data_IF_431224312713
#
_entry.id   IF_431224312713
#
_cell.length_a   1.000
_cell.length_b   1.000
_cell.length_c   1.000
_cell.angle_alpha   90.00
_cell.angle_beta   90.00
_cell.angle_gamma   90.00
#
_symmetry.space_group_name_H-M   'P 1'
#
loop_
_entity.id
_entity.type
_entity.pdbx_description
1 polymer ?
#
# COMPACT_ATOMS: atom_id res chain seq x y z
N UNK A 1 23.74 -88.62 2.16
CA UNK A 1 22.20 -89.20 2.55
C UNK A 1 21.31 -87.91 3.73
N UNK A 2 20.68 -88.01 3.35
CA UNK A 2 19.41 -86.73 4.18
C UNK A 2 19.12 -85.57 4.03
N UNK A 3 18.35 -85.49 2.65
CA UNK A 3 17.63 -84.10 2.48
C UNK A 3 16.81 -83.30 3.47
N UNK A 4 17.15 -81.85 3.50
CA UNK A 4 16.04 -81.16 4.52
C UNK A 4 15.74 -80.10 3.87
N UNK A 5 14.15 -80.00 3.30
CA UNK A 5 13.43 -79.29 2.46
C UNK A 5 13.66 -78.30 3.61
N UNK A 6 13.95 -76.77 3.20
CA UNK A 6 13.38 -75.60 4.12
C UNK A 6 12.32 -74.45 3.28
N UNK A 7 10.88 -74.69 3.24
CA UNK A 7 10.14 -73.91 2.68
C UNK A 7 10.32 -72.53 3.34
N UNK A 8 10.52 -71.86 1.79
CA UNK A 8 10.42 -70.07 1.81
C UNK A 8 8.87 -69.35 2.14
N UNK A 9 8.71 -69.17 2.78
CA UNK A 9 7.76 -68.15 3.46
C UNK A 9 8.00 -66.84 3.27
N UNK A 10 7.06 -66.04 2.13
CA UNK A 10 7.33 -65.01 1.65
C UNK A 10 6.39 -64.06 3.04
N UNK A 11 6.34 -62.62 3.39
CA UNK A 11 6.31 -61.76 4.07
C UNK A 11 5.04 -61.26 2.89
N UNK A 12 3.74 -61.44 3.84
CA UNK A 12 2.46 -60.92 3.35
C UNK A 12 3.03 -59.19 4.00
N UNK A 13 2.73 -58.28 3.05
CA UNK A 13 2.72 -56.71 2.98
C UNK A 13 1.22 -56.57 4.06
N UNK A 14 0.85 -56.06 5.02
CA UNK A 14 0.04 -55.58 5.92
C UNK A 14 -0.20 -54.09 5.31
N UNK A 15 -1.18 -53.86 4.69
CA UNK A 15 -1.82 -52.22 4.08
C UNK A 15 -2.21 -52.03 5.76
N UNK A 16 -1.56 -50.50 6.03
CA UNK A 16 -2.22 -49.81 7.30
C UNK A 16 -2.81 -49.23 6.54
N UNK A 17 -4.28 -49.46 6.21
CA UNK A 17 -5.15 -48.34 6.41
C UNK A 17 -5.39 -47.43 7.29
N UNK A 18 -4.66 -45.82 6.64
CA UNK A 18 -5.38 -45.14 7.95
C UNK A 18 -6.51 -44.24 7.58
N UNK A 19 -6.86 -44.61 8.53
CA UNK A 19 -8.03 -43.83 8.88
C UNK A 19 -8.27 -42.86 9.15
N UNK A 20 -8.81 -41.83 8.82
CA UNK A 20 -9.05 -40.29 8.34
C UNK A 20 -9.65 -39.93 9.80
N UNK A 21 -9.25 -39.36 11.14
CA UNK A 21 -9.44 -38.97 12.06
C UNK A 21 -10.24 -37.73 11.83
N UNK A 22 -11.61 -37.63 12.00
CA UNK A 22 -12.28 -36.20 11.91
C UNK A 22 -12.06 -35.64 13.27
N UNK A 23 -11.01 -34.77 13.48
CA UNK A 23 -10.99 -33.59 14.46
C UNK A 23 -12.34 -33.46 14.85
N UNK A 24 -12.88 -33.39 15.93
CA UNK A 24 -13.88 -32.61 16.35
C UNK A 24 -13.60 -31.54 17.32
N UNK A 25 -13.44 -30.42 16.90
CA UNK A 25 -13.07 -29.17 17.56
C UNK A 25 -14.29 -28.79 18.66
N UNK A 26 -14.40 -29.03 20.11
CA UNK A 26 -15.22 -28.95 21.13
C UNK A 26 -14.75 -27.23 21.37
N UNK A 27 -15.36 -26.46 21.05
CA UNK A 27 -15.47 -25.01 21.82
C UNK A 27 -15.95 -25.13 23.09
N UNK A 28 -15.57 -25.43 24.11
CA UNK A 28 -15.68 -24.98 25.38
C UNK A 28 -16.13 -23.70 25.40
N UNK A 29 -17.66 -23.24 26.12
CA UNK A 29 -18.17 -21.90 26.01
C UNK A 29 -17.62 -21.32 27.08
N UNK A 30 -16.62 -20.41 27.73
CA UNK A 30 -16.30 -19.75 29.02
C UNK A 30 -17.09 -18.73 29.11
N UNK A 31 -17.79 -18.80 29.92
CA UNK A 31 -18.76 -17.56 30.42
C UNK A 31 -17.33 -16.98 31.28
N UNK A 32 -17.14 -15.34 30.99
CA UNK A 32 -16.36 -15.00 32.28
C UNK A 32 -16.67 -13.68 31.45
N UNK A 33 -16.96 -12.97 32.81
CA UNK A 33 -16.94 -11.34 32.74
C UNK A 33 -16.79 -10.46 32.03
N UNK A 34 -17.05 -9.61 31.00
CA UNK A 34 -16.20 -8.64 30.45
C UNK A 34 -15.94 -7.22 31.30
N UNK A 35 -15.39 -7.04 31.77
CA UNK A 35 -15.16 -5.45 32.26
C UNK A 35 -15.19 -4.43 31.25
N UNK A 36 -16.80 -3.76 31.63
CA UNK A 36 -16.63 -2.33 30.95
C UNK A 36 -15.89 -1.42 31.57
N UNK A 37 -14.48 -1.08 30.50
CA UNK A 37 -13.89 0.37 30.41
C UNK A 37 -14.74 1.47 29.83
N UNK A 38 -15.38 2.06 31.06
CA UNK A 38 -15.55 3.07 30.62
C UNK A 38 -14.82 4.22 30.29
N UNK A 39 -14.24 4.51 28.34
CA UNK A 39 -13.63 5.55 28.16
C UNK A 39 -14.25 7.21 28.44
N UNK A 40 -13.91 7.47 29.40
CA UNK A 40 -14.24 9.07 29.97
C UNK A 40 -13.77 9.66 28.75
N UNK A 41 -14.49 10.26 27.71
CA UNK A 41 -13.96 11.23 26.39
C UNK A 41 -13.86 12.38 26.70
N UNK A 42 -12.72 13.02 27.25
CA UNK A 42 -12.60 14.46 27.14
C UNK A 42 -13.10 15.44 25.72
N UNK A 43 -13.89 16.78 25.84
CA UNK A 43 -14.16 16.85 24.54
C UNK A 43 -12.93 17.86 24.29
N UNK A 44 -11.79 17.67 23.84
CA UNK A 44 -10.84 18.13 23.43
C UNK A 44 -9.87 18.40 21.96
N UNK A 45 -10.61 17.17 21.21
CA UNK A 45 -10.07 16.64 19.71
C UNK A 45 -10.87 17.63 18.72
N UNK A 46 -12.31 18.05 18.88
CA UNK A 46 -12.39 18.49 17.52
C UNK A 46 -12.58 19.79 16.72
N UNK A 47 -11.50 20.47 17.23
CA UNK A 47 -11.25 22.34 17.09
C UNK A 47 -9.84 22.26 16.20
N UNK A 48 -9.27 21.40 15.24
CA UNK A 48 -8.68 21.77 14.53
C UNK A 48 -8.49 21.50 13.04
N UNK A 49 -9.64 21.25 12.19
CA UNK A 49 -10.43 21.01 11.35
C UNK A 49 -10.97 22.10 10.59
N UNK A 50 -11.57 23.25 11.47
CA UNK A 50 -11.91 24.60 10.67
C UNK A 50 -11.98 25.74 10.67
N UNK A 51 -10.63 25.83 10.70
CA UNK A 51 -9.58 27.35 11.30
C UNK A 51 -9.05 27.76 9.83
N UNK A 52 -9.62 27.58 9.01
CA UNK A 52 -8.79 28.06 7.53
C UNK A 52 -9.82 28.86 6.58
N UNK A 53 -10.76 29.01 6.47
CA UNK A 53 -11.81 29.86 6.19
C UNK A 53 -12.27 31.09 6.68
N UNK A 54 -12.86 30.99 7.51
CA UNK A 54 -13.28 31.89 8.28
C UNK A 54 -12.34 33.35 8.80
N UNK A 55 -10.80 32.88 9.16
CA UNK A 55 -10.43 34.39 9.07
C UNK A 55 -10.39 35.37 8.21
N UNK A 56 -10.10 35.06 7.03
CA UNK A 56 -10.64 35.82 6.05
C UNK A 56 -11.31 37.26 5.58
N UNK A 57 -12.46 36.66 6.28
CA UNK A 57 -13.86 37.60 6.63
C UNK A 57 -14.22 38.06 7.51
N UNK A 58 -13.41 37.81 8.65
CA UNK A 58 -13.28 38.22 10.05
C UNK A 58 -12.16 39.97 9.71
N UNK A 59 -11.60 39.74 9.29
CA UNK A 59 -10.13 40.31 8.54
C UNK A 59 -11.40 41.66 7.73
N UNK A 60 -11.42 41.44 6.96
CA UNK A 60 -12.40 42.20 5.73
C UNK A 60 -13.45 43.53 7.17
N UNK A 61 -14.02 43.12 7.61
CA UNK A 61 -14.94 43.55 8.69
C UNK A 61 -14.63 44.10 9.31
N UNK A 62 -13.38 43.86 9.77
CA UNK A 62 -12.36 44.40 11.12
C UNK A 62 -11.80 46.14 10.50
N UNK A 63 -11.63 45.81 9.01
CA UNK A 63 -10.85 46.86 8.67
C UNK A 63 -11.94 47.74 8.42
N UNK A 64 -13.07 47.81 7.76
CA UNK A 64 -14.53 48.51 7.91
C UNK A 64 -14.75 48.98 9.39
N UNK A 65 -14.82 48.57 10.22
CA UNK A 65 -14.65 49.19 11.84
C UNK A 65 -13.47 49.95 12.31
N UNK A 66 -12.62 50.09 11.55
CA UNK A 66 -11.58 51.00 12.19
C UNK A 66 -11.49 52.10 11.21
N UNK A 67 -12.16 52.07 9.85
CA UNK A 67 -11.87 53.50 9.36
C UNK A 67 -13.50 54.43 9.95
N UNK A 68 -14.70 53.69 10.50
CA UNK A 68 -15.71 54.61 11.15
C UNK A 68 -15.33 54.72 12.43
N UNK A 69 -14.37 54.27 12.88
CA UNK A 69 -14.01 54.49 14.60
C UNK A 69 -12.92 56.10 13.78
N UNK A 70 -12.44 56.58 12.97
CA UNK A 70 -11.24 57.17 13.01
C UNK A 70 -11.70 58.69 11.96
N UNK A 71 -13.11 58.73 11.88
CA UNK A 71 -13.65 59.89 11.96
C UNK A 71 -14.37 61.06 12.37
N UNK A 72 -13.98 60.47 13.89
CA UNK A 72 -14.75 61.46 14.38
C UNK A 72 -14.60 61.70 16.14
N UNK A 73 -12.51 62.37 15.42
CA UNK A 73 -12.34 63.20 16.39
C UNK A 73 -10.63 63.85 16.39
N UNK A 74 -11.23 65.10 15.73
CA UNK A 74 -10.59 66.47 15.60
C UNK A 74 -11.76 67.72 14.91
N UNK A 75 -12.62 68.22 16.30
CA UNK A 75 -13.06 69.29 16.75
C UNK A 75 -12.68 69.45 18.06
N UNK A 76 -11.92 70.27 18.73
CA UNK A 76 -12.09 71.20 19.67
C UNK A 76 -11.01 71.92 19.70
N UNK A 77 -10.58 73.23 20.32
CA UNK A 77 -10.03 73.91 20.32
C UNK A 77 -8.89 74.52 19.16
N UNK A 78 -9.26 76.41 18.60
CA UNK A 78 -8.48 76.84 18.54
C UNK A 78 -8.92 78.10 17.60
N UNK A 79 -9.82 78.83 17.60
CA UNK A 79 -9.83 80.17 17.30
C UNK A 79 -10.14 80.74 15.78
N UNK A 80 -11.46 80.51 15.60
CA UNK A 80 -11.84 80.96 14.37
C UNK A 80 -12.15 82.50 13.67
N UNK A 81 -11.12 82.97 12.95
CA UNK A 81 -11.16 84.61 13.08
C UNK A 81 -12.78 84.79 12.15
N UNK A 82 -13.09 86.08 12.64
CA UNK A 82 -14.57 86.51 11.98
C UNK A 82 -14.20 86.79 10.41
N UNK A 83 -15.09 85.90 9.70
CA UNK A 83 -14.82 86.47 8.25
C UNK A 83 -16.01 87.23 8.08
N UNK A 84 -15.71 88.63 8.12
CA UNK A 84 -16.68 89.62 7.27
C UNK A 84 -17.48 89.81 6.08
N UNK A 85 -17.12 88.81 5.13
CA UNK A 85 -17.83 88.89 3.68
C UNK A 85 -18.26 87.39 3.92
N UNK A 86 -19.70 87.39 3.21
CA UNK A 86 -19.93 86.03 2.80
C UNK A 86 -19.79 85.54 1.05
N UNK A 87 -18.85 86.43 0.43
CA UNK A 87 -18.77 85.97 -0.49
C UNK A 87 -17.01 85.51 -0.59
N UNK A 88 -16.23 85.55 0.29
CA UNK A 88 -14.96 84.85 0.87
C UNK A 88 -15.23 83.33 1.26
N UNK A 89 -16.10 83.34 1.88
CA UNK A 89 -16.35 82.09 3.00
C UNK A 89 -16.88 80.83 1.86
N UNK A 90 -17.38 81.40 0.75
CA UNK A 90 -18.09 80.67 -0.23
C UNK A 90 -16.70 80.24 -1.35
N UNK A 91 -15.46 81.01 -1.35
CA UNK A 91 -14.94 80.78 -2.29
C UNK A 91 -13.82 79.89 -1.49
N UNK A 92 -13.55 80.03 -0.11
CA UNK A 92 -12.68 78.77 0.48
C UNK A 92 -13.34 77.67 0.79
N UNK A 93 -14.73 77.61 0.95
CA UNK A 93 -15.16 76.39 0.87
C UNK A 93 -15.19 75.30 -0.20
N UNK A 94 -15.64 76.23 -1.30
CA UNK A 94 -15.49 75.95 -2.82
C UNK A 94 -14.27 74.87 -3.02
N UNK A 95 -12.99 75.82 -2.93
CA UNK A 95 -11.53 75.44 -3.01
C UNK A 95 -11.21 74.16 -1.68
N UNK A 96 -11.53 74.19 -0.47
CA UNK A 96 -10.99 72.98 0.11
C UNK A 96 -12.00 71.76 -0.23
N UNK A 97 -13.46 71.46 -0.44
CA UNK A 97 -14.20 71.44 -1.41
C UNK A 97 -13.75 70.42 -2.59
N UNK A 98 -12.89 71.56 -3.47
CA UNK A 98 -12.39 71.24 -4.46
C UNK A 98 -11.35 70.04 -4.31
N UNK A 99 -10.08 70.25 -3.60
CA UNK A 99 -9.12 69.79 -2.83
C UNK A 99 -9.41 68.10 -2.39
N UNK A 100 -10.31 68.52 -1.63
CA UNK A 100 -10.42 67.01 -0.92
C UNK A 100 -10.82 65.62 -2.02
N UNK A 101 -11.95 66.71 -3.13
CA UNK A 101 -12.15 65.53 -3.94
C UNK A 101 -11.33 65.44 -4.79
N UNK A 102 -10.34 65.88 -4.84
CA UNK A 102 -8.94 65.49 -6.05
C UNK A 102 -8.14 64.70 -5.20
N UNK A 103 -8.04 64.06 -3.97
CA UNK A 103 -6.95 63.48 -3.12
C UNK A 103 -7.68 62.51 -3.03
N UNK A 104 -9.29 61.92 -2.97
CA UNK A 104 -10.50 61.18 -2.65
C UNK A 104 -10.00 60.35 -4.07
N UNK A 105 -9.96 61.40 -5.14
CA UNK A 105 -9.99 60.42 -6.46
C UNK A 105 -8.33 59.62 -6.70
N UNK A 106 -7.56 60.67 -6.11
CA UNK A 106 -6.10 60.16 -6.58
C UNK A 106 -5.75 58.62 -5.49
N UNK A 107 -6.13 59.06 -4.73
CA UNK A 107 -5.84 57.66 -3.56
C UNK A 107 -6.98 56.01 -3.80
N UNK A 108 -8.10 56.26 -4.76
CA UNK A 108 -9.32 55.42 -5.50
C UNK A 108 -8.50 54.92 -6.39
N UNK A 109 -7.73 55.42 -7.56
CA UNK A 109 -7.40 55.59 -8.59
C UNK A 109 -5.96 54.51 -8.47
N UNK A 110 -5.15 55.10 -7.40
CA UNK A 110 -3.79 54.38 -6.79
C UNK A 110 -3.95 52.98 -6.34
N UNK A 111 -5.00 53.49 -5.42
CA UNK A 111 -5.72 51.86 -5.01
C UNK A 111 -6.08 50.91 -5.81
N UNK A 112 -6.57 50.94 -7.16
CA UNK A 112 -7.22 50.32 -7.77
C UNK A 112 -5.66 49.69 -8.69
N UNK A 113 -5.28 50.38 -9.22
CA UNK A 113 -3.70 50.25 -10.08
C UNK A 113 -3.28 48.79 -9.22
N UNK A 114 -2.93 49.60 -7.86
CA UNK A 114 -2.24 48.07 -6.93
C UNK A 114 -3.36 46.87 -7.15
N UNK A 115 -4.25 47.39 -6.90
CA UNK A 115 -4.87 45.56 -6.60
C UNK A 115 -5.08 45.53 -7.78
N UNK A 116 -5.51 45.96 -9.08
CA UNK A 116 -5.00 45.45 -10.53
C UNK A 116 -3.54 44.44 -10.78
N UNK A 117 -2.66 45.41 -10.28
CA UNK A 117 -1.03 44.84 -10.03
C UNK A 117 -1.02 43.57 -9.61
N UNK A 118 -1.67 43.49 -8.36
CA UNK A 118 -1.50 42.48 -7.57
C UNK A 118 -1.89 41.58 -8.36
N UNK A 119 -3.46 41.70 -8.29
CA UNK A 119 -4.01 40.17 -9.45
C UNK A 119 -4.00 40.10 -10.50
N UNK A 120 -2.80 41.10 -11.45
CA UNK A 120 -2.80 40.02 -12.91
C UNK A 120 -0.60 39.49 -12.07
N UNK A 121 -0.06 39.94 -11.43
CA UNK A 121 0.88 39.30 -11.00
C UNK A 121 0.42 37.85 -10.31
N UNK A 122 -0.68 38.12 -10.20
CA UNK A 122 -1.01 36.67 -8.90
C UNK A 122 -1.40 35.80 -10.23
N UNK A 123 -2.38 35.98 -11.58
CA UNK A 123 -2.65 35.42 -12.53
C UNK A 123 -1.90 35.09 -13.51
N UNK A 124 0.05 35.59 -14.20
CA UNK A 124 1.23 35.78 -14.33
C UNK A 124 1.36 34.51 -13.18
N UNK A 125 1.87 34.40 -11.97
CA UNK A 125 1.61 33.55 -10.82
C UNK A 125 1.42 32.32 -11.60
N UNK A 126 -0.05 32.43 -11.48
CA UNK A 126 -0.73 31.18 -11.86
C UNK A 126 -0.60 30.44 -12.94
N UNK A 127 -0.26 31.29 -14.21
CA UNK A 127 -0.12 30.85 -15.80
C UNK A 127 1.53 30.34 -15.70
N UNK A 128 2.72 30.60 -14.54
CA UNK A 128 3.88 30.22 -14.63
C UNK A 128 3.73 28.96 -13.31
N UNK A 129 2.57 28.90 -12.93
CA UNK A 129 2.59 27.22 -12.22
C UNK A 129 1.71 26.44 -12.91
N UNK A 130 0.79 26.94 -14.12
CA UNK A 130 0.95 26.13 -15.40
C UNK A 130 1.90 25.55 -16.34
N UNK A 131 2.26 24.53 -15.17
CA UNK A 131 3.35 23.59 -16.29
C UNK A 131 2.53 23.05 -17.05
N UNK A 132 3.46 23.15 -18.00
CA UNK A 132 2.41 22.46 -19.26
C UNK A 132 1.54 21.11 -18.75
N UNK A 133 0.18 21.08 -19.07
CA UNK A 133 -0.19 19.95 -18.61
C UNK A 133 0.15 18.78 -19.63
N UNK A 134 0.86 17.96 -19.00
CA UNK A 134 1.25 16.67 -20.34
C UNK A 134 0.62 16.51 -21.01
N UNK A 135 1.15 16.96 -22.09
CA UNK A 135 0.29 16.69 -23.74
C UNK A 135 0.15 15.14 -23.29
N UNK A 136 -1.75 14.63 -23.77
CA UNK A 136 -2.33 13.46 -23.40
C UNK A 136 -1.10 12.69 -24.69
N UNK A 137 -0.17 12.82 -24.43
CA UNK A 137 0.89 11.16 -24.66
C UNK A 137 0.59 9.56 -23.80
N UNK A 138 0.94 8.73 -24.20
CA UNK A 138 0.57 7.52 -24.15
C UNK A 138 1.31 7.40 -22.63
N UNK A 139 0.49 6.46 -21.72
CA UNK A 139 0.27 6.92 -19.98
C UNK A 139 2.01 5.78 -20.31
N UNK A 140 2.87 6.56 -20.25
CA UNK A 140 4.31 5.90 -20.26
C UNK A 140 4.53 5.45 -18.69
N UNK A 141 4.30 3.70 -18.85
CA UNK A 141 4.25 2.88 -17.54
C UNK A 141 5.68 2.80 -17.43
N UNK A 142 6.18 1.97 -16.31
CA UNK A 142 7.21 1.67 -16.25
C UNK A 142 6.98 0.11 -16.03
N UNK A 143 8.09 -0.17 -16.70
CA UNK A 143 7.77 -2.40 -16.54
C UNK A 143 8.29 -2.70 -15.51
N UNK A 144 8.01 -3.55 -15.26
CA UNK A 144 7.91 -4.04 -13.93
C UNK A 144 7.73 -5.76 -13.72
N UNK A 145 8.86 -6.06 -14.23
CA UNK A 145 9.17 -7.76 -13.72
C UNK A 145 9.14 -8.36 -12.26
N UNK A 146 7.96 -9.30 -12.33
CA UNK A 146 8.08 -10.23 -11.07
C UNK A 146 8.38 -11.66 -10.73
N UNK A 147 9.48 -11.73 -10.05
CA UNK A 147 10.16 -12.94 -9.85
C UNK A 147 9.28 -13.64 -8.87
N UNK A 148 9.05 -15.02 -9.05
CA UNK A 148 8.28 -15.86 -8.15
C UNK A 148 9.01 -16.81 -8.12
N UNK A 149 9.53 -17.00 -6.13
CA UNK A 149 9.80 -17.98 -5.59
C UNK A 149 8.82 -18.59 -4.59
N UNK A 150 9.48 -19.59 -4.01
CA UNK A 150 8.33 -20.30 -2.89
C UNK A 150 9.48 -20.92 -2.17
N UNK A 151 9.46 -22.07 -1.91
CA UNK A 151 10.87 -22.58 -1.06
C UNK A 151 12.26 -23.03 -1.18
N UNK A 152 12.96 -22.86 -0.69
CA UNK A 152 14.92 -22.02 -1.00
C UNK A 152 15.18 -23.59 0.00
N UNK A 153 15.93 -24.78 -0.17
CA UNK A 153 16.27 -25.99 -0.09
C UNK A 153 17.74 -26.45 -0.59
N UNK A 154 18.14 -26.55 0.31
CA UNK A 154 19.73 -27.52 -0.14
C UNK A 154 19.81 -28.67 -1.16
N UNK A 155 18.94 -29.83 -0.27
CA UNK A 155 18.55 -30.60 -0.75
C UNK A 155 18.53 -30.90 -2.14
N UNK A 156 19.11 -31.66 -3.36
CA UNK A 156 19.13 -31.67 -4.47
C UNK A 156 17.91 -32.47 -4.86
N UNK A 157 17.57 -33.52 -3.98
CA UNK A 157 16.20 -34.22 -4.36
C UNK A 157 15.04 -33.46 -4.36
N UNK A 158 14.77 -33.00 -3.49
CA UNK A 158 13.78 -31.87 -3.18
C UNK A 158 13.49 -30.65 -4.07
N UNK A 159 14.58 -30.41 -4.94
CA UNK A 159 13.88 -29.31 -5.75
C UNK A 159 13.62 -29.72 -7.62
N UNK A 160 13.06 -28.78 -7.89
CA UNK A 160 11.81 -29.06 -8.72
C UNK A 160 11.01 -27.51 -9.17
N UNK A 161 9.80 -27.62 -9.36
CA UNK A 161 9.14 -26.42 -10.02
C UNK A 161 8.83 -25.27 -8.58
N UNK A 162 9.02 -25.77 -7.84
CA UNK A 162 8.60 -24.98 -6.86
C UNK A 162 9.75 -24.84 -5.54
N UNK A 163 10.92 -25.41 -5.83
CA UNK A 163 11.88 -25.73 -4.94
C UNK A 163 12.88 -25.34 -5.76
N UNK A 164 14.31 -24.52 -5.17
CA UNK A 164 15.44 -23.91 -5.62
C UNK A 164 16.34 -24.04 -4.81
N UNK A 165 17.81 -24.16 -5.17
CA UNK A 165 18.77 -23.88 -4.43
C UNK A 165 18.80 -22.78 -3.39
N UNK A 166 19.53 -22.79 -2.41
CA UNK A 166 20.03 -21.10 -2.10
C UNK A 166 21.31 -21.27 -3.38
N UNK A 167 22.11 -21.61 -3.83
CA UNK A 167 22.77 -21.13 -4.74
C UNK A 167 22.44 -20.64 -6.53
N UNK A 168 21.28 -21.09 -6.48
CA UNK A 168 20.62 -20.41 -7.77
C UNK A 168 19.90 -19.34 -7.14
N UNK A 169 19.50 -19.14 -6.00
CA UNK A 169 19.04 -17.64 -5.89
C UNK A 169 20.20 -16.74 -5.92
N UNK A 170 20.84 -17.02 -5.19
CA UNK A 170 22.17 -16.08 -5.15
C UNK A 170 22.65 -16.28 -6.14
N UNK A 171 22.77 -16.70 -7.46
CA UNK A 171 22.93 -16.52 -8.54
C UNK A 171 22.12 -15.64 -9.40
N UNK A 172 20.76 -15.77 -9.34
CA UNK A 172 19.85 -14.69 -10.11
C UNK A 172 20.02 -13.70 -9.27
N UNK A 173 20.09 -13.52 -7.56
CA UNK A 173 20.40 -12.27 -7.26
C UNK A 173 21.72 -11.13 -7.36
N UNK A 174 22.67 -12.22 -7.52
CA UNK A 174 24.11 -11.63 -8.59
C UNK A 174 24.11 -11.46 -10.01
N UNK A 175 22.62 -11.79 -10.50
CA UNK A 175 22.61 -11.57 -12.39
C UNK A 175 22.02 -10.27 -12.18
N UNK A 176 21.05 -10.17 -10.79
CA UNK A 176 20.24 -8.66 -10.90
C UNK A 176 20.73 -7.50 -10.96
N UNK A 177 21.83 -7.92 -9.80
CA UNK A 177 22.75 -6.45 -9.60
C UNK A 177 23.46 -5.81 -10.38
N UNK A 178 24.31 -7.20 -10.90
CA UNK A 178 25.13 -6.97 -12.47
C UNK A 178 24.27 -6.19 -13.40
N UNK A 179 23.16 -6.58 -14.02
CA UNK A 179 22.59 -5.55 -14.88
C UNK A 179 21.73 -4.71 -14.20
N UNK A 180 22.29 -3.86 -12.85
CA UNK A 180 21.49 -2.56 -12.71
C UNK A 180 20.08 -2.60 -12.08
N UNK A 181 19.51 -3.65 -11.90
CA UNK A 181 18.25 -3.98 -11.65
C UNK A 181 18.08 -3.57 -9.73
N UNK A 182 17.07 -2.86 -9.67
CA UNK A 182 16.65 -2.69 -8.23
C UNK A 182 15.34 -3.10 -7.54
N UNK A 183 15.30 -3.48 -6.60
CA UNK A 183 13.88 -4.45 -5.84
C UNK A 183 13.03 -3.30 -5.59
N UNK A 184 12.15 -3.80 -5.99
CA UNK A 184 10.96 -2.74 -5.22
C UNK A 184 9.17 -3.66 -4.42
N UNK A 185 9.09 -3.14 -3.43
CA UNK A 185 8.25 -3.66 -3.25
C UNK A 185 6.49 -3.38 -3.15
N UNK A 186 5.34 -3.82 -3.17
CA UNK A 186 4.17 -3.45 -2.97
C UNK A 186 3.87 -2.08 -2.99
N UNK A 187 4.83 -1.50 -1.39
CA UNK A 187 4.46 0.08 -0.85
C UNK A 187 5.09 0.61 -1.97
N UNK A 188 6.29 0.29 -2.95
CA UNK A 188 7.04 1.21 -3.36
C UNK A 188 5.94 1.58 -4.61
N UNK A 189 5.43 0.47 -5.33
CA UNK A 189 4.68 0.15 -6.53
C UNK A 189 3.34 1.07 -5.85
N UNK A 190 2.60 1.22 -5.01
CA UNK A 190 1.75 2.09 -4.21
C UNK A 190 1.88 3.77 -4.50
N UNK A 191 3.31 3.70 -3.83
CA UNK A 191 3.74 5.11 -3.36
C UNK A 191 3.59 5.53 -4.90
N UNK A 192 4.27 5.09 -5.27
CA UNK A 192 4.30 5.18 -7.28
C UNK A 192 2.96 5.34 -8.21
N UNK A 193 2.32 4.54 -7.54
CA UNK A 193 0.61 5.12 -8.39
C UNK A 193 -0.26 6.19 -7.92
N UNK A 194 -0.13 6.22 -6.29
CA UNK A 194 -0.35 7.23 -5.86
C UNK A 194 -0.10 8.84 -5.22
N UNK A 195 0.73 8.56 -5.16
CA UNK A 195 1.97 9.93 -4.79
C UNK A 195 3.14 10.17 -5.71
N UNK A 196 3.35 9.42 -6.92
CA UNK A 196 3.95 10.03 -7.52
C UNK A 196 5.30 9.64 -7.15
N UNK A 197 6.08 9.18 -6.31
CA UNK A 197 7.05 8.15 -5.72
C UNK A 197 8.04 7.88 -7.62
N UNK A 198 8.91 8.43 -7.74
CA UNK A 198 9.68 7.38 -8.79
C UNK A 198 10.06 5.97 -8.51
N UNK A 199 9.74 5.20 -9.48
CA UNK A 199 10.72 4.14 -8.97
C UNK A 199 12.40 4.02 -9.41
N UNK A 200 12.97 3.25 -9.47
CA UNK A 200 13.96 3.21 -9.78
C UNK A 200 13.61 2.82 -11.60
N UNK A 201 15.48 3.21 -12.38
CA UNK A 201 15.50 3.15 -13.65
C UNK A 201 15.02 1.20 -14.04
N UNK A 202 15.56 0.55 -13.83
CA UNK A 202 15.18 -0.93 -13.61
C UNK A 202 14.56 -1.79 -12.43
N UNK A 203 13.32 -1.71 -12.44
CA UNK A 203 12.57 -1.99 -11.43
C UNK A 203 12.47 -3.40 -11.32
N UNK A 204 12.73 -4.22 -10.26
CA UNK A 204 11.92 -5.69 -10.29
C UNK A 204 11.57 -6.04 -8.93
N UNK A 205 10.10 -6.99 -8.91
CA UNK A 205 10.02 -7.06 -7.67
C UNK A 205 10.15 -8.86 -7.77
N UNK A 206 10.51 -9.07 -6.20
CA UNK A 206 11.06 -10.67 -5.66
C UNK A 206 9.82 -10.97 -4.85
N UNK A 207 9.36 -12.24 -5.63
CA UNK A 207 8.12 -12.52 -4.75
C UNK A 207 8.55 -13.92 -3.97
N UNK A 208 8.09 -14.48 -2.82
CA UNK A 208 8.11 -15.81 -2.01
C UNK A 208 6.67 -16.07 -1.62
N UNK A 209 6.22 -17.12 -2.14
CA UNK A 209 4.97 -17.86 -2.16
C UNK A 209 4.86 -18.98 -0.55
N UNK A 210 4.00 -18.77 -0.46
CA UNK A 210 3.77 -20.12 0.80
C UNK A 210 4.38 -19.47 2.49
N UNK A 211 4.94 -18.64 2.59
CA UNK A 211 5.66 -18.32 3.64
C UNK A 211 6.49 -19.55 4.22
N UNK A 212 7.47 -20.04 3.92
CA UNK A 212 7.63 -21.54 3.59
C UNK A 212 9.24 -20.71 4.94
N UNK A 213 9.44 -21.59 6.27
CA UNK A 213 10.29 -21.38 7.24
C UNK A 213 12.32 -21.12 6.85
N UNK A 214 12.23 -21.77 5.55
CA UNK A 214 13.27 -21.73 4.73
C UNK A 214 13.69 -20.51 3.56
N UNK A 215 12.79 -19.52 3.86
CA UNK A 215 13.02 -18.19 3.24
C UNK A 215 13.61 -17.50 4.49
N UNK A 216 13.55 -17.51 5.43
CA UNK A 216 14.06 -16.66 6.85
C UNK A 216 15.64 -17.77 6.31
N UNK A 217 15.82 -19.13 6.77
CA UNK A 217 16.99 -19.54 6.98
C UNK A 217 17.85 -19.59 6.11
N UNK A 218 17.45 -19.14 4.48
CA UNK A 218 18.31 -18.94 3.30
C UNK A 218 17.92 -18.10 2.26
N UNK A 219 16.74 -17.22 2.17
CA UNK A 219 17.04 -16.24 1.09
C UNK A 219 16.26 -14.96 2.11
N UNK A 220 16.17 -14.72 3.44
CA UNK A 220 16.20 -13.48 3.89
C UNK A 220 18.07 -12.83 4.20
N UNK A 221 18.74 -13.91 4.46
CA UNK A 221 20.42 -13.47 4.92
C UNK A 221 21.10 -13.02 3.06
N UNK A 222 20.57 -13.83 1.88
CA UNK A 222 20.94 -13.60 0.82
C UNK A 222 20.61 -12.34 0.31
N UNK A 223 19.34 -11.72 0.78
CA UNK A 223 19.06 -10.55 0.20
C UNK A 223 19.33 -9.92 1.06
N UNK A 224 19.39 -9.52 2.69
CA UNK A 224 20.11 -8.68 3.24
C UNK A 224 21.34 -8.56 2.98
N UNK A 225 22.40 -9.20 2.33
CA UNK A 225 23.64 -9.07 2.55
C UNK A 225 23.72 -8.29 0.97
N UNK A 226 22.79 -8.10 -0.04
CA UNK A 226 22.74 -7.22 -1.12
C UNK A 226 22.36 -5.83 -0.79
N UNK A 227 21.49 -5.73 0.22
CA UNK A 227 20.78 -4.51 0.62
C UNK A 227 19.21 -4.82 -0.60
N UNK A 228 19.02 -6.40 -1.12
CA UNK A 228 17.71 -6.25 -1.62
C UNK A 228 16.73 -6.84 -0.52
N UNK A 229 15.39 -5.95 -1.25
CA UNK A 229 14.24 -6.40 -0.51
C UNK A 229 13.07 -7.52 -1.49
N UNK A 230 12.61 -7.97 -0.76
CA UNK A 230 11.33 -8.89 -1.40
C UNK A 230 10.07 -8.46 -0.98
N UNK A 231 8.90 -9.33 -1.11
CA UNK A 231 7.65 -9.56 -0.90
C UNK A 231 7.48 -11.29 -0.45
N UNK A 232 7.26 -11.53 1.12
CA UNK A 232 6.72 -12.73 1.13
C UNK A 232 5.08 -12.41 1.26
N UNK A 233 4.30 -14.01 0.63
CA UNK A 233 2.70 -13.79 0.88
C UNK A 233 2.65 -15.09 1.44
N UNK A 234 1.70 -14.92 2.80
CA UNK A 234 1.97 -16.49 3.88
C UNK A 234 0.66 -17.00 3.78
N UNK A 235 0.62 -18.14 3.80
CA UNK A 235 -0.67 -18.79 4.56
C UNK A 235 -1.00 -18.72 5.91
N UNK A 236 -1.94 -17.73 6.02
CA UNK A 236 -2.79 -17.39 7.46
C UNK A 236 -2.48 -18.69 8.38
N UNK A 237 -3.11 -19.88 8.30
CA UNK A 237 -3.17 -21.00 9.11
C UNK A 237 -2.06 -21.84 9.30
N UNK A 238 -1.30 -22.12 8.66
CA UNK A 238 0.34 -22.35 8.77
C UNK A 238 0.95 -21.04 9.37
N UNK A 239 1.41 -20.26 9.32
CA UNK A 239 1.47 -19.25 10.50
C UNK A 239 1.13 -19.21 11.72
N UNK A 240 0.13 -19.16 11.72
CA UNK A 240 -0.49 -19.51 12.96
C UNK A 240 -0.03 -20.80 14.03
N UNK A 241 -0.22 -22.17 13.16
CA UNK A 241 -0.19 -23.44 13.40
C UNK A 241 1.11 -22.96 13.79
N UNK A 242 2.37 -22.78 12.90
CA UNK A 242 4.09 -23.23 13.50
C UNK A 242 4.17 -21.66 14.80
N UNK A 243 3.21 -20.47 14.56
CA UNK A 243 4.00 -20.10 15.99
C UNK A 243 3.30 -20.12 16.99
N UNK A 244 2.11 -20.96 17.29
CA UNK A 244 1.41 -22.10 18.67
C UNK A 244 2.78 -23.07 18.54
N UNK A 245 3.12 -24.03 17.95
CA UNK A 245 3.49 -25.08 18.47
C UNK A 245 5.39 -24.84 18.63
N UNK A 246 5.73 -23.60 18.03
CA UNK A 246 6.69 -22.94 18.12
C UNK A 246 8.20 -24.19 17.32
N UNK A 247 8.10 -24.51 16.51
CA UNK A 247 8.48 -25.10 15.80
C UNK A 247 9.10 -25.04 14.63
N UNK A 248 10.63 -25.06 14.45
CA UNK A 248 11.48 -24.96 13.36
C UNK A 248 11.61 -25.66 12.12
N UNK A 249 11.36 -26.26 11.09
CA UNK A 249 12.33 -27.08 10.28
C UNK A 249 12.29 -26.68 8.69
N UNK A 250 13.34 -26.50 8.16
CA UNK A 250 14.15 -25.77 6.74
C UNK A 250 13.08 -26.54 5.88
N UNK A 251 12.62 -27.83 6.27
CA UNK A 251 11.60 -28.96 4.98
C UNK A 251 10.86 -28.82 5.03
N UNK A 252 9.75 -28.09 5.97
CA UNK A 252 8.17 -28.16 5.89
C UNK A 252 7.85 -27.35 6.99
N UNK A 253 8.23 -26.36 7.36
CA UNK A 253 7.84 -25.74 8.74
C UNK A 253 6.96 -24.32 8.23
N UNK A 254 6.36 -23.31 8.11
CA UNK A 254 5.70 -22.16 7.59
C UNK A 254 6.87 -21.04 8.68
N UNK A 255 6.78 -20.03 8.44
CA UNK A 255 7.27 -18.75 9.22
C UNK A 255 6.19 -18.48 10.18
N UNK A 256 6.75 -18.35 11.46
CA UNK A 256 6.17 -17.82 12.43
C UNK A 256 6.26 -16.27 12.72
N UNK A 257 5.05 -15.97 13.21
CA UNK A 257 5.25 -14.72 13.63
C UNK A 257 5.86 -14.01 14.26
N UNK A 258 6.87 -14.22 14.69
CA UNK A 258 8.48 -13.55 15.70
C UNK A 258 9.17 -13.42 14.14
N UNK A 259 9.33 -15.08 13.44
CA UNK A 259 10.26 -14.46 12.60
C UNK A 259 10.08 -13.24 11.38
N UNK A 260 8.78 -13.10 11.00
CA UNK A 260 7.92 -12.24 10.10
C UNK A 260 8.38 -11.02 10.70
N UNK A 261 8.48 -10.74 12.39
CA UNK A 261 9.07 -9.38 12.69
C UNK A 261 10.22 -9.11 12.62
N UNK A 262 10.82 -10.47 12.59
CA UNK A 262 12.62 -9.98 12.62
C UNK A 262 13.17 -9.54 11.29
N UNK A 263 11.96 -10.27 9.86
CA UNK A 263 12.53 -9.86 8.74
C UNK A 263 11.98 -8.93 8.02
N UNK A 264 11.35 -7.48 8.52
CA UNK A 264 10.83 -6.55 7.96
C UNK A 264 11.51 -5.23 7.10
N UNK A 265 13.10 -5.74 7.78
CA UNK A 265 13.84 -4.95 7.10
C UNK A 265 14.30 -5.20 5.53
N UNK A 266 14.12 -6.67 5.39
CA UNK A 266 13.90 -6.82 3.77
C UNK A 266 12.77 -7.58 3.40
N UNK A 267 11.68 -8.49 4.03
CA UNK A 267 10.50 -8.30 3.25
C UNK A 267 9.41 -7.98 4.19
N UNK A 268 8.72 -7.67 2.58
CA UNK A 268 7.14 -7.07 3.28
C UNK A 268 6.14 -7.89 3.00
N UNK A 269 5.54 -7.89 3.88
CA UNK A 269 4.68 -9.51 4.26
C UNK A 269 3.33 -9.31 3.78
N UNK A 270 2.96 -10.01 3.12
CA UNK A 270 1.01 -9.74 2.36
C UNK A 270 0.18 -11.00 2.40
N UNK A 271 -0.70 -11.12 1.71
CA UNK A 271 -1.65 -12.23 2.42
C UNK A 271 -1.57 -13.23 1.25
N UNK A 272 -1.88 -14.46 1.46
CA UNK A 272 -2.22 -16.03 0.38
C UNK A 272 -3.11 -16.69 1.01
N UNK A 273 -4.15 -16.16 1.72
CA UNK A 273 -5.18 -17.11 2.17
C UNK A 273 -5.02 -16.93 3.74
N UNK A 274 -6.06 -17.52 4.38
CA UNK A 274 -5.87 -18.11 5.46
C UNK A 274 -5.49 -19.41 5.45
N UNK A 275 -6.68 -20.49 4.62
CA UNK A 275 -6.35 -21.66 3.90
C UNK A 275 -6.99 -22.44 2.54
N UNK A 276 -7.23 -21.22 1.85
CA UNK A 276 -7.92 -21.48 0.43
C UNK A 276 -6.79 -21.85 -0.43
N UNK A 277 -5.74 -22.52 0.18
CA UNK A 277 -4.15 -22.97 -0.20
C UNK A 277 -4.01 -24.66 -0.16
N UNK A 278 -5.15 -25.05 -0.16
CA UNK A 278 -5.47 -26.43 0.59
C UNK A 278 -5.68 -27.51 -1.15
N UNK A 279 -5.35 -28.50 -1.33
CA UNK A 279 -5.58 -29.50 -2.31
C UNK A 279 -6.99 -30.25 -2.25
N UNK A 280 -7.81 -29.76 -3.26
CA UNK A 280 -9.54 -29.92 -2.72
C UNK A 280 -10.47 -29.60 -3.89
N UNK A 281 -12.04 -29.98 -3.73
CA UNK A 281 -12.63 -29.87 -5.02
C UNK A 281 -13.00 -28.62 -5.24
N UNK A 282 -12.20 -26.87 -4.36
CA UNK A 282 -12.15 -25.86 -4.37
C UNK A 282 -10.71 -25.57 -4.60
N UNK A 283 -10.51 -24.85 -6.02
CA UNK A 283 -9.09 -24.60 -6.56
C UNK A 283 -9.07 -23.06 -6.11
N UNK A 284 -8.24 -22.56 -5.02
CA UNK A 284 -7.65 -21.93 -4.59
C UNK A 284 -8.86 -20.68 -3.99
N UNK A 285 -8.96 -19.28 -4.88
CA UNK A 285 -10.40 -18.82 -4.71
C UNK A 285 -10.92 -18.81 -5.71
N UNK A 286 -11.34 -19.48 -6.30
CA UNK A 286 -12.44 -19.79 -7.38
C UNK A 286 -13.59 -19.97 -6.82
N UNK A 287 -14.93 -19.78 -6.98
CA UNK A 287 -16.20 -19.69 -6.80
C UNK A 287 -16.42 -21.42 -6.83
N UNK A 288 -17.41 -22.36 -6.46
CA UNK A 288 -17.59 -23.79 -6.52
C UNK A 288 -18.51 -23.85 -7.64
N UNK A 289 -18.85 -25.05 -8.27
CA UNK A 289 -19.88 -24.68 -9.28
C UNK A 289 -21.33 -25.32 -8.13
N UNK A 290 -22.28 -24.52 -8.21
CA UNK A 290 -23.84 -24.73 -7.75
C UNK A 290 -23.42 -23.95 -6.18
N UNK A 291 -22.03 -22.99 -5.94
CA UNK A 291 -22.37 -21.97 -4.85
C UNK A 291 -22.93 -20.98 -4.93
N UNK A 292 -23.52 -20.36 -4.60
CA UNK A 292 -23.99 -19.14 -4.07
C UNK A 292 -22.65 -17.68 -4.30
N UNK A 293 -23.30 -16.57 -4.87
CA UNK A 293 -22.33 -15.64 -4.88
C UNK A 293 -22.47 -15.00 -3.30
N UNK A 294 -23.23 -14.94 -2.44
CA UNK A 294 -23.27 -14.48 -1.27
C UNK A 294 -22.40 -15.81 -0.12
N UNK A 295 -22.61 -16.31 -0.75
CA UNK A 295 -22.17 -17.66 0.07
C UNK A 295 -20.49 -17.98 -0.25
N UNK A 296 -19.67 -17.71 -1.46
CA UNK A 296 -19.34 -17.31 -2.06
C UNK A 296 -18.33 -15.95 -0.94
N UNK A 297 -18.61 -15.01 -1.17
CA UNK A 297 -18.10 -13.86 -0.80
C UNK A 297 -17.97 -13.36 0.64
N UNK A 298 -19.18 -14.40 1.46
CA UNK A 298 -18.45 -14.54 2.99
C UNK A 298 -17.50 -15.44 3.39
N UNK A 299 -17.18 -16.69 2.49
CA UNK A 299 -16.09 -17.54 2.61
C UNK A 299 -14.97 -16.63 2.35
N UNK A 300 -14.83 -15.94 1.21
CA UNK A 300 -13.70 -15.25 0.83
C UNK A 300 -13.00 -14.22 1.91
N UNK A 301 -14.38 -13.41 2.69
CA UNK A 301 -13.97 -12.20 3.43
C UNK A 301 -13.33 -12.84 4.54
N UNK A 302 -14.29 -14.07 5.24
CA UNK A 302 -13.71 -14.94 6.17
C UNK A 302 -12.76 -15.15 6.58
N UNK A 303 -11.90 -15.71 4.85
CA UNK A 303 -10.30 -16.11 5.10
C UNK A 303 -9.44 -15.14 4.65
N UNK A 304 -10.24 -14.30 4.01
CA UNK A 304 -8.78 -13.11 4.06
C UNK A 304 -8.99 -12.28 5.68
N UNK A 305 -9.78 -11.91 6.12
CA UNK A 305 -10.17 -11.32 7.12
C UNK A 305 -9.85 -11.93 8.44
N UNK A 306 -8.98 -13.58 8.66
CA UNK A 306 -8.41 -13.97 9.12
C UNK A 306 -6.91 -13.71 9.48
N UNK A 307 -6.34 -14.12 8.39
CA UNK A 307 -4.92 -13.82 8.20
C UNK A 307 -4.62 -12.23 8.01
N UNK A 308 -5.32 -11.07 8.02
CA UNK A 308 -5.18 -9.65 7.81
C UNK A 308 -5.45 -9.39 9.99
N UNK A 309 -5.95 -10.33 10.29
CA UNK A 309 -6.30 -10.09 11.61
C UNK A 309 -5.20 -10.75 12.45
N UNK A 310 -4.61 -11.70 12.22
CA UNK A 310 -3.47 -12.53 12.44
C UNK A 310 -2.12 -11.85 12.85
N UNK A 311 -2.08 -10.86 11.61
CA UNK A 311 -0.67 -10.13 11.09
C UNK A 311 -0.96 -8.76 12.12
N UNK A 312 -1.74 -8.19 12.12
CA UNK A 312 -2.40 -6.89 12.82
C UNK A 312 -2.09 -6.84 14.24
N UNK A 313 -2.91 -8.25 14.75
CA UNK A 313 -2.74 -8.51 16.23
C UNK A 313 -1.41 -8.85 16.59
N UNK A 314 -0.48 -9.21 15.54
CA UNK A 314 1.10 -9.66 15.93
C UNK A 314 1.98 -8.31 15.95
N UNK A 315 1.19 -6.96 15.44
CA UNK A 315 2.01 -5.90 15.37
C UNK A 315 2.09 -5.76 14.19
N UNK A 316 2.40 -6.32 12.79
CA UNK A 316 2.86 -6.81 12.09
C UNK A 316 1.97 -5.95 10.86
N UNK A 317 2.44 -4.86 9.99
CA UNK A 317 1.45 -4.02 9.03
C UNK A 317 0.59 -4.37 8.37
N UNK A 318 -0.75 -3.92 8.50
CA UNK A 318 -1.40 -5.05 7.51
C UNK A 318 -1.31 -5.31 5.65
N UNK A 319 -1.37 -6.48 5.25
CA UNK A 319 -1.10 -6.68 4.10
C UNK A 319 -2.03 -5.51 2.75
N UNK A 320 -1.40 -5.29 1.88
CA UNK A 320 -2.16 -4.05 1.13
C UNK A 320 -2.35 -5.10 -0.50
N UNK A 321 -1.69 -6.44 -0.61
CA UNK A 321 -1.37 -6.83 -1.35
C UNK A 321 -2.05 -8.29 -1.29
N UNK A 322 -2.99 -9.27 -1.98
CA UNK A 322 -3.37 -10.42 -2.12
C UNK A 322 -3.06 -11.45 -2.92
N UNK A 323 -2.03 -12.60 -2.74
CA UNK A 323 -1.74 -13.65 -3.87
C UNK A 323 -2.49 -14.50 -4.00
N UNK A 324 -3.18 -14.93 -5.16
CA UNK A 324 -4.13 -15.71 -5.31
C UNK A 324 -3.36 -17.11 -5.25
N UNK A 325 -3.83 -18.27 -4.47
CA UNK A 325 -3.27 -19.65 -4.16
C UNK A 325 -3.67 -20.35 -5.21
N UNK A 326 -2.38 -20.79 -5.64
CA UNK A 326 -2.42 -21.48 -7.03
C UNK A 326 -2.62 -20.45 -8.78
N UNK A 327 -2.44 -19.10 -8.13
CA UNK A 327 -3.16 -17.82 -9.47
C UNK A 327 -4.17 -18.29 -10.00
N UNK A 328 -5.67 -18.75 -8.95
CA UNK A 328 -6.81 -18.90 -9.14
C UNK A 328 -7.66 -17.79 -8.59
N UNK A 329 -7.66 -16.60 -9.91
CA UNK A 329 -8.34 -15.53 -10.26
C UNK A 329 -10.10 -15.55 -10.41
N UNK A 330 -10.52 -14.46 -10.38
CA UNK A 330 -12.00 -13.92 -11.39
C UNK A 330 -12.29 -13.30 -10.52
N UNK A 331 -13.23 -12.27 -12.12
CA UNK A 331 -13.15 -10.86 -11.54
C UNK A 331 -14.64 -10.79 -10.39
N UNK A 332 -14.94 -11.58 -9.96
CA UNK A 332 -15.81 -11.79 -8.25
C UNK A 332 -14.56 -12.00 -7.65
N UNK A 333 -13.45 -12.46 -7.46
CA UNK A 333 -12.52 -12.64 -6.35
C UNK A 333 -11.68 -11.29 -6.20
N UNK A 334 -11.86 -11.11 -6.93
CA UNK A 334 -10.78 -9.50 -7.86
C UNK A 334 -11.64 -8.41 -7.08
N UNK A 335 -13.34 -8.52 -7.33
CA UNK A 335 -14.31 -7.53 -6.84
C UNK A 335 -14.18 -7.41 -5.45
N UNK A 336 -14.28 -8.74 -4.82
CA UNK A 336 -14.76 -9.13 -3.29
C UNK A 336 -13.05 -8.40 -2.61
N UNK A 337 -12.02 -8.52 -3.20
CA UNK A 337 -10.74 -7.89 -3.02
C UNK A 337 -10.55 -6.70 -2.87
N UNK A 338 -10.69 -5.97 -4.08
CA UNK A 338 -10.88 -4.90 -3.76
C UNK A 338 -12.46 -4.04 -2.66
N UNK A 339 -13.38 -4.27 -2.96
CA UNK A 339 -14.15 -4.03 -1.58
C UNK A 339 -13.37 -4.06 -0.24
N UNK A 340 -12.60 -4.77 -0.06
CA UNK A 340 -11.94 -5.56 0.86
C UNK A 340 -10.94 -4.16 1.47
N UNK A 341 -10.61 -3.62 0.48
CA UNK A 341 -9.45 -2.61 0.66
C UNK A 341 -8.18 -3.60 -0.37
N UNK A 342 -8.19 -3.93 -0.53
CA UNK A 342 -6.74 -4.38 -1.09
C UNK A 342 -6.36 -3.52 -2.42
N UNK A 343 -4.81 -2.71 -2.40
CA UNK A 343 -4.76 -2.63 -3.55
C UNK A 343 -3.75 -2.77 -4.77
N UNK A 344 -3.46 -4.03 -4.32
CA UNK A 344 -2.57 -4.84 -5.38
C UNK A 344 -3.10 -5.98 -5.62
N UNK A 345 -2.99 -7.48 -6.32
CA UNK A 345 -3.34 -8.36 -6.64
C UNK A 345 -2.14 -9.69 -7.17
N UNK A 346 -1.55 -10.41 -7.19
CA UNK A 346 -0.59 -11.69 -7.87
C UNK A 346 -1.08 -12.37 -8.19
N UNK A 347 -0.90 -12.82 -9.64
CA UNK A 347 -1.55 -13.79 -10.63
C UNK A 347 -0.65 -15.07 -10.35
N UNK A 348 -0.52 -15.64 -11.21
CA UNK A 348 0.72 -16.48 -11.59
C UNK A 348 0.76 -16.62 -13.65
N UNK A 349 0.36 -15.98 -13.83
CA UNK A 349 0.27 -15.83 -15.28
C UNK A 349 1.63 -15.05 -16.07
N UNK A 350 2.65 -15.89 -16.55
CA UNK A 350 3.78 -14.88 -16.57
C UNK A 350 4.03 -14.06 -17.87
N UNK A 351 4.10 -12.64 -17.34
CA UNK A 351 4.13 -11.65 -18.24
C UNK A 351 4.81 -10.24 -17.34
N UNK A 352 5.37 -9.49 -18.06
CA UNK A 352 5.93 -8.16 -17.26
C UNK A 352 5.19 -7.19 -17.59
N UNK A 353 5.10 -7.08 -16.51
CA UNK A 353 3.49 -6.04 -16.22
C UNK A 353 4.02 -4.15 -16.26
N UNK A 354 3.14 -3.63 -17.08
CA UNK A 354 3.38 -1.89 -17.12
C UNK A 354 2.45 -1.18 -15.96
N UNK A 355 3.51 -1.17 -15.31
CA UNK A 355 2.55 0.06 -14.21
C UNK A 355 2.74 1.42 -14.74
N UNK A 356 1.62 2.18 -14.32
CA UNK A 356 1.23 3.47 -14.52
C UNK A 356 0.67 3.94 -13.41
N UNK A 357 0.18 5.14 -13.45
CA UNK A 357 -0.89 5.81 -12.66
C UNK A 357 -1.89 5.49 -12.32
N UNK A 358 -2.36 4.49 -13.05
CA UNK A 358 -3.67 3.96 -12.74
C UNK A 358 -3.69 2.68 -11.85
N UNK A 359 -4.18 2.87 -10.89
CA UNK A 359 -4.75 1.99 -10.24
C UNK A 359 -4.82 0.44 -10.48
N UNK A 360 -5.53 0.22 -11.49
CA UNK A 360 -6.33 -0.55 -11.72
C UNK A 360 -4.83 -1.57 -12.77
N UNK A 361 -3.54 -1.02 -12.89
CA UNK A 361 -2.79 -1.81 -13.37
C UNK A 361 -2.18 -3.37 -12.36
N UNK A 362 -2.03 -2.32 -10.96
CA UNK A 362 -1.90 -3.30 -9.68
C UNK A 362 -2.45 -4.62 -9.49
N UNK A 363 -3.32 -4.76 -10.18
CA UNK A 363 -4.70 -6.22 -10.22
C UNK A 363 -3.95 -7.35 -11.14
N UNK A 364 -4.34 -8.50 -10.51
CA UNK A 364 -3.79 -9.66 -11.24
C UNK A 364 -2.31 -9.61 -11.88
N UNK A 365 -0.79 -8.80 -11.19
CA UNK A 365 -0.20 -8.91 -11.64
C UNK A 365 0.57 -10.29 -12.00
N UNK A 366 1.01 -10.33 -13.20
CA UNK A 366 1.97 -11.29 -13.39
C UNK A 366 2.90 -11.62 -13.19
N UNK A 367 3.82 -13.14 -13.07
CA UNK A 367 4.69 -13.28 -12.36
C UNK A 367 5.44 -14.11 -12.80
N UNK A 368 6.85 -14.31 -12.69
CA UNK A 368 7.76 -15.49 -13.55
C UNK A 368 7.99 -16.58 -12.62
N UNK A 369 7.84 -17.94 -12.51
CA UNK A 369 8.05 -18.88 -11.60
C UNK A 369 9.76 -19.73 -11.76
N UNK A 370 10.44 -19.34 -10.90
CA UNK A 370 11.99 -20.04 -11.24
C UNK A 370 11.77 -21.30 -10.46
N UNK A 371 11.65 -22.46 -11.51
CA UNK A 371 12.04 -23.15 -11.23
C UNK A 371 13.07 -23.68 -11.03
N UNK A 372 13.66 -25.09 -10.49
CA UNK A 372 15.23 -25.83 -10.68
C UNK A 372 15.49 -26.41 -11.89
N UNK A 373 16.64 -26.51 -12.53
CA UNK A 373 16.93 -27.06 -13.83
C UNK A 373 17.17 -25.79 -15.14
N UNK A 374 16.42 -24.77 -14.88
CA UNK A 374 16.89 -23.40 -15.55
C UNK A 374 17.80 -22.52 -15.37
N UNK A 375 18.68 -22.70 -15.99
CA UNK A 375 19.98 -21.36 -15.92
C UNK A 375 19.30 -20.02 -15.67
N UNK A 376 20.44 -19.92 -14.44
CA UNK A 376 20.11 -17.76 -14.15
C UNK A 376 19.54 -17.07 -15.44
N UNK A 377 20.72 -17.29 -16.64
CA UNK A 377 20.58 -16.76 -18.02
C UNK A 377 19.08 -16.71 -18.14
N UNK A 378 19.03 -18.16 -18.55
CA UNK A 378 17.84 -18.06 -19.22
C UNK A 378 16.49 -17.82 -18.91
N UNK A 379 16.79 -17.98 -17.48
CA UNK A 379 15.55 -17.58 -16.41
C UNK A 379 14.99 -15.86 -16.86
N UNK A 380 16.30 -15.34 -16.24
CA UNK A 380 16.50 -13.83 -16.50
C UNK A 380 15.70 -12.89 -17.43
N UNK A 381 16.67 -13.85 -18.47
CA UNK A 381 16.19 -13.09 -19.87
C UNK A 381 14.94 -13.14 -20.15
N UNK A 382 13.85 -14.40 -19.87
CA UNK A 382 12.94 -14.91 -20.20
C UNK A 382 11.88 -13.63 -19.10
N UNK A 383 12.39 -13.69 -18.06
CA UNK A 383 11.21 -12.93 -17.22
C UNK A 383 11.82 -11.21 -17.20
N UNK A 384 12.74 -11.17 -17.21
CA UNK A 384 13.32 -9.80 -18.06
C UNK A 384 12.40 -9.21 -18.94
N UNK A 385 12.29 -9.93 -20.05
CA UNK A 385 12.03 -9.69 -21.59
C UNK A 385 13.29 -9.04 -22.24
N UNK A 386 14.38 -9.61 -21.99
CA UNK A 386 15.76 -9.44 -22.45
C UNK A 386 16.42 -10.39 -23.58
#
# INVERSE_FOLDING_TARGET
MCRSSLSKKSPRRSAHQIESGRYRVHFHKIRGHVPRILYKTTPNCARRARFGVANSIETVVSIERLFEKHSFSTASSGHVPLIKSPHRAYALLKAVRGGIFLEFGFRRTALQAVCTLVLLCFAIGLLRQGGAAPAFGAQQGVRVPVLMYHSILKDSARQGKYVVSPAVLAADLDALQKRGYETVTVSDLLAYVQDGTPLPDKPVMITFDDGYYNNYVYAYPLLQQRGMRAVVSIIGSQTALYTEEGTENAYWSHLRLDRLAEMQDVFEVQNHSWNLHEYGERRGCLRMRGETEASYESLLREDTEQTQALLTEAGLPAPQCYTYPFGACSEESERILKDMGFLCTLGCEERVNLVTRDAGCLYEMGRFNRAAGESTESYLSRALGE
#
